data_IF_743765099372
#
_entry.id   IF_743765099372
#
_cell.length_a   1.000
_cell.length_b   1.000
_cell.length_c   1.000
_cell.angle_alpha   90.00
_cell.angle_beta   90.00
_cell.angle_gamma   90.00
#
_symmetry.space_group_name_H-M   'P 1'
#
loop_
_entity.id
_entity.type
_entity.pdbx_description
1 polymer ?
#
# COMPACT_ATOMS: atom_id res chain seq x y z
N UNK A 1 38.84 6.82 -83.31
CA UNK A 1 37.67 6.02 -83.12
C UNK A 1 38.26 5.16 -81.76
N UNK A 2 38.35 4.37 -81.96
CA UNK A 2 38.90 3.19 -80.72
C UNK A 2 39.40 3.60 -79.87
N UNK A 3 39.89 4.58 -79.48
CA UNK A 3 40.46 5.29 -78.25
C UNK A 3 39.30 5.52 -77.25
N UNK A 4 38.17 6.70 -78.58
CA UNK A 4 37.30 7.28 -77.40
C UNK A 4 36.30 5.93 -76.97
N UNK A 5 36.11 5.53 -77.59
CA UNK A 5 35.55 4.05 -77.51
C UNK A 5 35.94 3.60 -76.06
N UNK A 6 37.21 3.88 -76.27
CA UNK A 6 37.70 2.70 -74.60
C UNK A 6 37.76 3.74 -73.36
N UNK A 7 38.03 5.02 -73.39
CA UNK A 7 37.71 5.85 -72.36
C UNK A 7 36.80 5.95 -72.07
N UNK A 8 35.15 5.52 -72.80
CA UNK A 8 33.89 6.18 -72.34
C UNK A 8 33.31 4.19 -71.87
N UNK A 9 34.20 3.22 -72.06
CA UNK A 9 34.33 2.16 -71.40
C UNK A 9 34.29 2.26 -69.81
N UNK A 10 36.02 2.67 -69.70
CA UNK A 10 36.37 3.09 -68.83
C UNK A 10 36.05 3.49 -67.70
N UNK A 11 35.08 4.93 -68.25
CA UNK A 11 34.45 5.60 -67.31
C UNK A 11 32.91 5.19 -67.22
N UNK A 12 32.02 4.39 -68.20
CA UNK A 12 31.20 3.37 -67.93
C UNK A 12 31.60 2.52 -66.41
N UNK A 13 32.94 2.12 -66.87
CA UNK A 13 32.83 0.36 -66.26
C UNK A 13 33.20 1.38 -64.20
N UNK A 14 33.83 2.71 -64.06
CA UNK A 14 34.41 3.81 -63.39
C UNK A 14 32.81 4.10 -62.36
N UNK A 15 31.41 4.59 -63.29
CA UNK A 15 30.31 4.60 -62.65
C UNK A 15 29.67 3.51 -61.93
N UNK A 16 29.63 2.40 -63.06
CA UNK A 16 29.24 1.18 -62.66
C UNK A 16 30.03 0.68 -61.56
N UNK A 17 31.00 0.75 -60.79
CA UNK A 17 31.41 0.45 -59.55
C UNK A 17 31.14 1.53 -58.15
N UNK A 18 30.91 2.89 -58.74
CA UNK A 18 30.40 3.92 -57.63
C UNK A 18 29.03 3.40 -57.77
N UNK A 19 27.98 3.70 -58.46
CA UNK A 19 26.36 3.16 -58.13
C UNK A 19 26.41 1.62 -57.65
N UNK A 20 27.62 0.88 -57.87
CA UNK A 20 27.70 -0.33 -56.93
C UNK A 20 27.54 -0.15 -55.50
N UNK A 21 28.31 0.76 -55.18
CA UNK A 21 29.15 1.10 -53.94
C UNK A 21 28.09 1.87 -53.22
N UNK A 22 27.81 3.08 -54.17
CA UNK A 22 26.51 3.76 -53.54
C UNK A 22 24.99 3.22 -52.97
N UNK A 23 24.81 2.08 -53.75
CA UNK A 23 23.28 1.10 -53.45
C UNK A 23 24.07 -0.02 -52.41
N UNK A 24 25.07 -0.41 -52.35
CA UNK A 24 25.59 -0.84 -50.84
C UNK A 24 25.76 -0.23 -49.79
N UNK A 25 26.19 1.05 -49.53
CA UNK A 25 26.40 1.81 -48.51
C UNK A 25 24.82 2.23 -48.47
N UNK A 26 23.63 2.50 -49.60
CA UNK A 26 22.55 2.86 -48.96
C UNK A 26 21.92 1.64 -48.54
N UNK A 27 22.10 0.29 -48.59
CA UNK A 27 21.85 -1.01 -48.63
C UNK A 27 21.81 -1.04 -46.48
N UNK A 28 23.54 -1.00 -47.08
CA UNK A 28 23.82 -0.86 -45.05
C UNK A 28 23.11 0.29 -43.99
N UNK A 29 23.12 1.44 -44.52
CA UNK A 29 21.98 2.03 -43.49
C UNK A 29 20.59 2.26 -43.64
N UNK A 30 19.99 1.29 -44.80
CA UNK A 30 18.83 1.18 -44.02
C UNK A 30 18.77 -0.07 -43.18
N UNK A 31 19.76 -1.01 -43.22
CA UNK A 31 19.90 -2.12 -42.39
C UNK A 31 19.71 -1.49 -40.55
N UNK A 32 20.59 -0.65 -41.03
CA UNK A 32 21.54 0.16 -39.53
C UNK A 32 20.15 0.70 -39.14
N UNK A 33 19.24 1.80 -39.94
CA UNK A 33 17.76 2.27 -39.26
C UNK A 33 16.75 1.28 -39.58
N UNK A 34 16.61 0.40 -39.77
CA UNK A 34 15.44 -0.57 -39.18
C UNK A 34 16.22 -1.14 -37.84
N UNK A 35 17.76 -1.53 -37.60
CA UNK A 35 17.72 -1.81 -36.02
C UNK A 35 17.70 -0.98 -35.19
N UNK A 36 17.80 0.37 -35.42
CA UNK A 36 17.71 1.48 -34.53
C UNK A 36 16.04 1.44 -34.70
N UNK A 37 15.30 1.45 -35.50
CA UNK A 37 13.66 1.54 -35.05
C UNK A 37 13.43 0.11 -34.42
N UNK A 38 14.20 -1.05 -34.56
CA UNK A 38 13.41 -2.15 -33.75
C UNK A 38 14.19 -1.57 -32.18
N UNK A 39 15.19 -1.21 -31.55
CA UNK A 39 15.59 -1.01 -30.27
C UNK A 39 14.44 -0.13 -30.03
N UNK A 40 14.03 1.23 -30.54
CA UNK A 40 13.39 2.56 -30.01
C UNK A 40 11.99 1.55 -29.48
N UNK A 41 11.26 0.57 -30.36
CA UNK A 41 10.09 -0.25 -29.91
C UNK A 41 10.22 -0.93 -28.61
N UNK A 42 11.39 -1.52 -28.50
CA UNK A 42 11.97 -2.34 -27.37
C UNK A 42 11.91 -1.13 -26.15
N UNK A 43 12.56 -0.11 -26.45
CA UNK A 43 12.71 0.83 -25.11
C UNK A 43 11.08 1.83 -24.73
N UNK A 44 10.22 1.96 -25.68
CA UNK A 44 8.95 2.44 -25.65
C UNK A 44 8.07 1.56 -25.08
N UNK A 45 8.48 0.30 -25.20
CA UNK A 45 7.43 -1.06 -24.18
C UNK A 45 8.07 -1.15 -23.18
N UNK A 46 9.34 -1.16 -22.85
CA UNK A 46 9.90 -1.07 -20.99
C UNK A 46 9.64 -0.26 -20.59
N UNK A 47 9.55 1.39 -21.25
CA UNK A 47 9.08 2.48 -20.41
C UNK A 47 7.27 2.80 -20.24
N UNK A 48 7.11 2.49 -20.86
CA UNK A 48 5.19 2.10 -21.42
C UNK A 48 5.35 1.23 -19.74
N UNK A 49 5.87 0.17 -19.55
CA UNK A 49 5.50 -0.98 -18.62
C UNK A 49 5.62 -0.59 -17.35
N UNK A 50 7.14 0.13 -17.37
CA UNK A 50 7.71 0.77 -15.89
C UNK A 50 6.56 1.76 -16.01
N UNK A 51 6.28 2.64 -16.56
CA UNK A 51 4.92 3.91 -16.74
C UNK A 51 3.97 3.39 -15.76
N UNK A 52 3.45 2.27 -16.12
CA UNK A 52 1.96 1.89 -15.69
C UNK A 52 2.63 0.82 -14.42
N UNK A 53 3.81 0.25 -14.19
CA UNK A 53 3.93 0.02 -12.62
C UNK A 53 4.26 1.03 -11.35
N UNK A 54 4.70 2.09 -11.67
CA UNK A 54 4.60 3.32 -11.09
C UNK A 54 3.38 3.82 -10.56
N UNK A 55 2.81 4.03 -11.43
CA UNK A 55 1.30 4.72 -11.71
C UNK A 55 0.53 3.69 -10.49
N UNK A 56 0.67 2.44 -10.65
CA UNK A 56 0.27 1.17 -9.88
C UNK A 56 0.52 1.57 -8.54
N UNK A 57 1.80 1.67 -8.32
CA UNK A 57 2.26 1.53 -7.33
C UNK A 57 2.26 3.21 -6.15
N UNK A 58 2.01 4.19 -7.17
CA UNK A 58 1.75 5.45 -6.80
C UNK A 58 0.04 5.06 -6.27
N UNK A 59 -0.64 4.58 -6.86
CA UNK A 59 -2.36 4.50 -5.89
C UNK A 59 -2.13 3.59 -4.69
N UNK A 60 -1.48 2.64 -4.94
CA UNK A 60 -1.56 1.47 -3.47
C UNK A 60 -0.74 2.50 -2.48
N UNK A 61 -0.02 3.37 -3.06
CA UNK A 61 0.56 4.12 -1.60
C UNK A 61 -0.30 5.08 -1.22
N UNK A 62 -1.10 6.14 -2.32
CA UNK A 62 -2.33 6.53 -1.83
C UNK A 62 -2.83 5.76 -0.81
N UNK A 63 -3.53 5.03 -1.23
CA UNK A 63 -4.69 4.31 -0.53
C UNK A 63 -4.10 3.82 0.82
N UNK A 64 -2.93 3.23 0.94
CA UNK A 64 -2.36 3.00 2.10
C UNK A 64 -2.30 4.39 3.43
N UNK A 65 -1.65 5.01 2.75
CA UNK A 65 -1.59 6.44 3.41
C UNK A 65 -2.24 6.96 4.21
N UNK A 66 -3.90 7.07 3.21
CA UNK A 66 -5.17 7.37 3.95
C UNK A 66 -5.35 6.42 4.67
N UNK A 67 -5.14 5.67 4.38
CA UNK A 67 -5.49 4.16 5.79
C UNK A 67 -5.07 4.22 7.11
N UNK A 68 -3.48 4.41 6.70
CA UNK A 68 -2.42 4.69 7.83
C UNK A 68 -3.21 6.51 8.73
N UNK A 69 -4.03 7.20 8.09
CA UNK A 69 -4.12 8.18 8.16
C UNK A 69 -5.49 8.06 9.22
N UNK A 70 -6.49 7.28 8.73
CA UNK A 70 -7.75 7.13 9.01
C UNK A 70 -7.77 6.05 10.78
N UNK A 71 -6.35 4.75 10.76
CA UNK A 71 -6.28 4.45 12.19
C UNK A 71 -6.01 5.57 12.45
N UNK A 72 -4.72 5.92 12.39
CA UNK A 72 -4.33 7.19 13.77
C UNK A 72 -5.29 7.91 13.96
N UNK A 73 -6.32 8.38 13.71
CA UNK A 73 -7.33 9.56 13.57
C UNK A 73 -8.66 8.21 14.60
N UNK A 74 -8.87 7.41 14.76
CA UNK A 74 -9.49 6.62 15.39
C UNK A 74 -8.60 6.08 16.34
N UNK A 75 -7.10 5.85 16.29
CA UNK A 75 -6.86 5.80 17.92
C UNK A 75 -6.75 6.72 18.57
N UNK A 76 -6.36 8.87 18.03
CA UNK A 76 -6.02 9.33 18.57
C UNK A 76 -7.79 9.53 19.58
N UNK A 77 -8.59 8.96 18.89
CA UNK A 77 -10.24 9.22 19.61
C UNK A 77 -10.25 8.54 20.37
N UNK A 78 -9.76 6.74 20.09
CA UNK A 78 -9.78 6.18 21.37
C UNK A 78 -8.90 6.90 23.20
N UNK A 79 -8.03 7.23 22.82
CA UNK A 79 -6.94 7.61 23.56
C UNK A 79 -7.76 9.43 23.84
N UNK A 80 -8.25 9.46 23.56
CA UNK A 80 -9.62 10.65 24.09
C UNK A 80 -10.46 10.22 24.64
N UNK A 81 -11.35 9.70 24.49
CA UNK A 81 -12.61 8.76 25.28
C UNK A 81 -11.87 8.39 26.13
N UNK A 82 -10.79 7.34 26.42
CA UNK A 82 -9.83 7.07 27.54
C UNK A 82 -9.44 7.69 28.16
N UNK A 83 -9.59 8.59 27.84
CA UNK A 83 -8.86 10.10 29.10
C UNK A 83 -9.78 10.65 29.60
N UNK A 84 -11.00 11.24 29.47
CA UNK A 84 -12.35 11.09 29.72
C UNK A 84 -12.98 10.29 30.54
N UNK A 85 -13.10 8.91 30.30
CA UNK A 85 -13.12 7.80 31.41
C UNK A 85 -11.99 7.99 32.67
N UNK A 86 -10.94 7.69 32.26
CA UNK A 86 -10.69 7.89 33.35
C UNK A 86 -10.73 9.08 34.54
N UNK A 87 -10.76 10.51 34.12
CA UNK A 87 -11.15 11.23 34.56
C UNK A 87 -12.58 11.19 35.62
N UNK A 88 -13.85 10.72 34.95
CA UNK A 88 -14.76 10.27 35.34
C UNK A 88 -14.69 9.21 36.65
N UNK A 89 -13.57 8.23 36.48
CA UNK A 89 -13.32 7.36 37.37
C UNK A 89 -12.68 7.66 38.31
N UNK A 90 -11.76 8.98 38.02
CA UNK A 90 -10.99 9.81 39.39
C UNK A 90 -12.00 10.40 40.42
N UNK A 91 -13.15 11.03 39.49
CA UNK A 91 -14.07 11.73 40.09
C UNK A 91 -14.93 11.00 41.35
N UNK A 92 -15.40 9.98 40.48
CA UNK A 92 -16.02 8.26 41.49
C UNK A 92 -15.81 7.97 42.45
N UNK A 93 -13.91 7.93 42.42
CA UNK A 93 -13.12 7.36 43.80
C UNK A 93 -13.18 8.40 44.35
N UNK A 94 -13.09 9.92 44.39
CA UNK A 94 -12.85 10.73 45.24
C UNK A 94 -14.40 10.74 46.26
N UNK A 95 -15.26 10.90 45.33
CA UNK A 95 -16.79 10.50 46.08
C UNK A 95 -16.56 9.79 46.61
N UNK A 96 -16.68 8.07 46.47
CA UNK A 96 -16.91 7.21 46.95
C UNK A 96 -16.00 7.12 48.16
N UNK A 97 -14.80 7.72 48.00
CA UNK A 97 -13.83 7.45 49.37
C UNK A 97 -13.83 8.46 49.72
N UNK A 98 -14.67 9.42 49.50
CA UNK A 98 -15.37 10.29 51.15
C UNK A 98 -16.37 10.14 51.88
N UNK A 99 -17.38 9.34 51.00
CA UNK A 99 -18.62 8.05 52.10
C UNK A 99 -17.80 7.22 52.75
N UNK A 100 -16.56 6.16 52.11
CA UNK A 100 -16.14 5.71 53.04
C UNK A 100 -15.18 6.10 54.18
N UNK A 101 -15.30 7.37 54.16
CA UNK A 101 -13.60 7.88 55.06
C UNK A 101 -13.67 7.46 56.03
N UNK A 102 -14.57 6.75 56.78
CA UNK A 102 -14.19 6.09 58.50
C UNK A 102 -13.69 4.79 58.32
N UNK A 103 -13.73 4.55 56.98
CA UNK A 103 -12.82 3.23 56.63
C UNK A 103 -11.22 3.05 56.42
N UNK A 104 -10.24 2.27 57.29
CA UNK A 104 -8.92 2.65 56.93
C UNK A 104 -8.77 1.83 55.27
N UNK A 105 -8.55 3.08 54.51
CA UNK A 105 -8.34 2.01 52.81
C UNK A 105 -7.20 2.71 52.55
N UNK A 106 -6.81 1.83 51.80
CA UNK A 106 -5.51 1.99 51.03
C UNK A 106 -5.27 2.94 49.82
N UNK A 107 -5.00 3.53 49.13
CA UNK A 107 -4.52 4.26 48.37
C UNK A 107 -4.58 3.10 46.91
N UNK A 108 -5.24 3.64 45.61
CA UNK A 108 -5.44 2.75 44.44
C UNK A 108 -3.92 2.43 44.09
N UNK A 109 -3.54 1.49 43.93
CA UNK A 109 -2.22 0.87 43.13
C UNK A 109 -2.02 1.81 42.35
N UNK A 110 -2.53 2.22 41.24
CA UNK A 110 -2.55 3.06 40.05
C UNK A 110 -3.77 3.69 39.18
N UNK A 111 -3.76 5.08 38.87
CA UNK A 111 -4.77 5.73 38.22
C UNK A 111 -4.61 5.17 36.52
N UNK A 112 -4.46 3.86 36.73
CA UNK A 112 -4.81 3.36 35.33
C UNK A 112 -6.52 3.61 35.08
N UNK A 113 -7.34 2.73 33.84
CA UNK A 113 -8.36 2.91 34.39
C UNK A 113 -9.11 1.22 34.77
N UNK A 114 -8.46 0.19 34.69
CA UNK A 114 -8.77 -1.29 34.91
C UNK A 114 -8.63 -0.95 36.33
N UNK A 115 -7.72 -0.12 37.02
CA UNK A 115 -6.96 -0.68 38.34
C UNK A 115 -8.38 0.49 39.10
N UNK A 116 -8.21 1.98 39.00
CA UNK A 116 -9.29 2.68 38.91
C UNK A 116 -10.77 2.27 39.33
N UNK A 117 -11.21 1.77 37.97
CA UNK A 117 -12.71 0.89 38.25
C UNK A 117 -13.08 -0.51 38.89
N UNK A 118 -11.73 -0.93 39.07
CA UNK A 118 -12.05 -2.30 40.39
C UNK A 118 -11.94 -1.50 41.53
N UNK A 119 -11.04 -0.14 41.81
CA UNK A 119 -11.53 0.21 43.62
C UNK A 119 -12.32 0.53 43.46
N UNK A 120 -13.28 1.50 42.32
CA UNK A 120 -14.42 2.46 42.37
C UNK A 120 -15.63 1.09 42.99
N UNK A 121 -15.37 -0.57 41.89
CA UNK A 121 -16.27 -1.46 42.37
C UNK A 121 -16.25 -1.56 43.83
N UNK A 122 -15.09 -1.82 44.78
CA UNK A 122 -15.10 -2.26 45.60
C UNK A 122 -15.41 -1.16 46.47
N UNK A 123 -14.80 -0.09 46.37
CA UNK A 123 -15.88 0.90 47.23
C UNK A 123 -17.11 1.06 47.29
N UNK A 124 -17.80 0.89 46.28
CA UNK A 124 -19.29 0.62 45.79
C UNK A 124 -19.90 -0.35 47.06
N UNK A 125 -19.54 -1.60 46.64
CA UNK A 125 -19.49 -2.47 47.38
C UNK A 125 -19.61 -2.38 49.31
N UNK A 126 -18.55 -1.54 49.45
CA UNK A 126 -18.43 -1.60 50.73
C UNK A 126 -19.59 -0.42 51.34
N UNK A 127 -19.90 0.56 50.68
CA UNK A 127 -20.75 1.89 50.49
C UNK A 127 -22.03 1.34 50.69
N UNK A 128 -22.69 -0.13 49.61
CA UNK A 128 -24.15 -0.78 49.74
C UNK A 128 -23.78 -0.85 50.78
N UNK A 129 -23.03 -1.97 51.75
CA UNK A 129 -22.51 -2.53 53.19
C UNK A 129 -22.89 -2.04 54.12
N UNK A 130 -22.92 -0.47 54.29
CA UNK A 130 -22.83 0.54 55.37
C UNK A 130 -23.99 1.08 55.27
N UNK A 131 -24.73 1.40 54.05
CA UNK A 131 -26.19 1.86 53.97
C UNK A 131 -26.84 1.14 53.87
N UNK A 132 -26.90 -0.13 53.54
CA UNK A 132 -28.26 -0.95 53.58
C UNK A 132 -28.25 -2.36 54.25
N UNK A 133 -27.43 -2.55 55.22
CA UNK A 133 -26.96 -3.85 55.96
C UNK A 133 -27.07 -5.34 54.82
N UNK A 134 -26.80 -6.30 55.16
CA UNK A 134 -27.13 -7.51 54.31
C UNK A 134 -28.32 -8.03 53.51
N UNK A 135 -29.25 -6.98 53.44
CA UNK A 135 -30.65 -7.03 52.77
C UNK A 135 -29.96 -7.56 51.01
N UNK A 136 -29.91 -8.29 51.04
CA UNK A 136 -29.38 -8.97 49.20
C UNK A 136 -30.83 -9.10 48.59
N UNK A 137 -31.19 -7.66 47.59
CA UNK A 137 -32.08 -7.22 46.89
C UNK A 137 -31.46 -7.21 45.62
N UNK A 138 -31.40 -8.14 44.49
CA UNK A 138 -30.92 -8.13 43.23
C UNK A 138 -31.83 -7.16 42.25
N UNK A 139 -30.54 -5.81 41.95
CA UNK A 139 -31.19 -4.99 41.42
C UNK A 139 -31.40 -5.43 40.11
N UNK A 140 -32.88 -4.98 39.36
CA UNK A 140 -32.86 -5.33 38.07
C UNK A 140 -31.91 -4.88 37.14
N UNK A 141 -31.64 -5.99 36.54
CA UNK A 141 -30.71 -5.99 35.15
C UNK A 141 -30.65 -4.72 33.95
N UNK A 142 -30.61 -3.08 34.46
CA UNK A 142 -30.81 -2.07 33.26
C UNK A 142 -30.04 -2.16 32.04
N UNK A 143 -28.90 -3.21 32.06
CA UNK A 143 -28.02 -2.45 30.74
C UNK A 143 -28.49 -3.19 29.85
N UNK A 144 -29.39 -4.31 29.78
CA UNK A 144 -29.55 -5.43 28.44
C UNK A 144 -30.00 -4.30 27.04
N UNK A 145 -30.60 -3.48 27.06
CA UNK A 145 -31.07 -2.80 26.10
C UNK A 145 -29.91 -1.48 25.90
N UNK A 146 -28.67 -1.43 26.55
CA UNK A 146 -27.90 -0.11 26.75
C UNK A 146 -26.85 -0.27 25.17
N UNK A 147 -26.79 0.73 24.56
CA UNK A 147 -25.73 0.67 23.52
C UNK A 147 -23.72 0.36 24.28
N UNK A 148 -23.21 -0.76 24.03
CA UNK A 148 -22.42 -1.38 24.52
C UNK A 148 -20.78 -0.49 24.52
N UNK A 149 -21.41 -0.28 22.63
CA UNK A 149 -20.07 0.25 22.09
C UNK A 149 -20.21 2.10 21.63
N UNK A 150 -19.07 2.21 21.97
CA UNK A 150 -18.39 3.44 21.27
C UNK A 150 -18.80 3.95 20.00
N UNK A 151 -19.44 5.25 19.34
CA UNK A 151 -19.23 5.58 17.94
C UNK A 151 -17.82 5.26 17.15
N UNK A 152 -16.41 5.59 18.27
CA UNK A 152 -14.94 5.20 17.35
C UNK A 152 -15.00 4.02 17.74
N UNK A 153 -15.32 2.91 18.57
CA UNK A 153 -15.29 1.55 19.29
C UNK A 153 -15.81 0.69 17.63
N UNK A 154 -17.19 1.66 17.15
CA UNK A 154 -17.69 0.80 15.72
C UNK A 154 -17.04 1.09 14.66
N UNK A 155 -15.97 2.30 14.70
CA UNK A 155 -15.38 3.17 13.24
C UNK A 155 -13.89 1.96 13.29
N UNK A 156 -13.20 1.58 14.35
CA UNK A 156 -12.04 1.16 14.81
C UNK A 156 -12.67 -0.81 14.18
N UNK A 157 -14.16 -1.29 15.12
CA UNK A 157 -13.96 -2.90 14.15
C UNK A 157 -13.88 -2.64 12.96
N UNK A 158 -14.57 -1.63 12.07
CA UNK A 158 -14.92 -1.50 10.89
C UNK A 158 -13.91 -1.31 9.82
N UNK A 159 -12.74 -0.45 10.21
CA UNK A 159 -11.38 -0.72 9.76
C UNK A 159 -10.64 -1.79 9.57
N UNK A 160 -10.91 -2.22 11.62
CA UNK A 160 -9.63 -3.75 11.37
C UNK A 160 -9.96 -5.09 10.82
N UNK A 161 -11.20 -4.66 10.44
CA UNK A 161 -12.49 -6.22 9.40
C UNK A 161 -11.42 -6.04 7.72
N UNK A 162 -11.71 -4.81 7.77
CA UNK A 162 -10.72 -4.98 6.18
C UNK A 162 -9.39 -4.61 6.28
N UNK A 163 -8.42 -4.79 6.46
CA UNK A 163 -6.57 -4.29 6.57
C UNK A 163 -6.19 -4.48 5.24
N UNK A 164 -6.92 -4.68 4.05
CA UNK A 164 -5.91 -4.15 3.18
C UNK A 164 -6.89 -3.46 2.18
N UNK A 165 -6.46 -2.09 1.84
CA UNK A 165 -7.64 -1.15 0.78
C UNK A 165 -7.81 -2.00 -0.81
N UNK A 166 -9.17 -2.64 -1.10
CA UNK A 166 -9.68 -3.29 -2.41
C UNK A 166 -9.13 -2.12 -3.26
N UNK A 167 -7.92 -2.16 -4.33
CA UNK A 167 -7.89 -1.55 -5.43
C UNK A 167 -8.57 -2.64 -6.37
N UNK A 168 -10.02 -1.68 -6.87
CA UNK A 168 -10.93 -2.14 -8.06
C UNK A 168 -9.88 -2.39 -9.18
N UNK A 169 -9.70 -3.47 -9.85
CA UNK A 169 -9.04 -3.73 -11.36
C UNK A 169 -7.77 -3.42 -11.34
N UNK A 170 -6.57 -4.01 -10.31
CA UNK A 170 -5.16 -4.25 -10.27
C UNK A 170 -4.72 -5.19 -11.70
N UNK A 171 -5.51 -5.98 -11.45
CA UNK A 171 -5.34 -7.33 -11.66
C UNK A 171 -5.50 -7.48 -13.38
N UNK A 172 -5.69 -6.11 -13.97
CA UNK A 172 -6.28 -5.70 -15.68
C UNK A 172 -5.25 -5.30 -16.17
N UNK A 173 -4.73 -4.15 -15.47
CA UNK A 173 -3.67 -3.64 -16.07
C UNK A 173 -2.42 -4.39 -16.03
N UNK A 174 -1.66 -5.29 -15.33
CA UNK A 174 -0.99 -6.32 -14.87
C UNK A 174 -1.08 -7.37 -15.97
N UNK A 175 -2.05 -7.59 -16.39
CA UNK A 175 -2.43 -8.41 -17.35
C UNK A 175 -2.26 -8.23 -18.48
N UNK A 176 -2.63 -7.21 -18.92
CA UNK A 176 -2.36 -6.08 -20.07
C UNK A 176 -0.61 -6.40 -20.52
N UNK A 177 0.00 -5.62 -19.26
CA UNK A 177 1.32 -5.51 -19.24
C UNK A 177 2.20 -6.28 -19.64
N UNK A 178 1.89 -7.94 -19.06
CA UNK A 178 2.25 -9.05 -19.44
C UNK A 178 1.63 -9.64 -20.53
N UNK A 179 0.77 -9.27 -21.45
CA UNK A 179 0.33 -9.91 -22.70
C UNK A 179 0.76 -8.83 -23.83
N UNK A 180 1.16 -7.53 -23.31
CA UNK A 180 2.15 -7.22 -24.13
C UNK A 180 3.55 -7.43 -24.26
N UNK A 181 3.83 -8.00 -23.53
CA UNK A 181 5.35 -8.48 -23.38
C UNK A 181 5.64 -9.92 -24.22
N UNK A 182 4.26 -10.74 -23.71
CA UNK A 182 4.28 -11.99 -24.48
C UNK A 182 4.44 -12.05 -26.39
N UNK A 183 3.30 -11.18 -25.98
CA UNK A 183 3.17 -10.98 -27.92
C UNK A 183 4.68 -10.78 -28.71
N UNK A 184 5.27 -9.59 -27.78
CA UNK A 184 6.84 -9.02 -28.85
C UNK A 184 7.38 -10.23 -28.40
N UNK A 185 7.72 -10.48 -27.23
CA UNK A 185 8.75 -12.22 -27.23
C UNK A 185 8.68 -13.10 -28.49
N UNK A 186 7.32 -13.14 -28.69
CA UNK A 186 6.44 -14.17 -30.33
C UNK A 186 7.32 -13.59 -31.54
N UNK A 187 7.91 -12.19 -31.50
CA UNK A 187 9.02 -11.78 -32.76
C UNK A 187 10.39 -11.97 -32.70
N UNK A 188 10.83 -13.10 -31.79
CA UNK A 188 12.17 -12.88 -31.99
C UNK A 188 12.68 -14.21 -33.36
N UNK A 189 13.53 -13.60 -33.79
CA UNK A 189 14.14 -14.58 -35.13
C UNK A 189 15.07 -15.45 -34.04
N UNK A 190 14.83 -16.83 -33.81
CA UNK A 190 16.04 -17.92 -33.37
C UNK A 190 16.86 -16.72 -32.15
N UNK A 191 16.44 -17.33 -31.22
CA UNK A 191 17.69 -16.86 -30.13
C UNK A 191 18.50 -17.69 -30.33
N UNK A 192 19.65 -17.51 -30.68
CA UNK A 192 21.21 -18.08 -30.82
C UNK A 192 21.36 -18.95 -29.59
N UNK A 193 21.89 -20.27 -29.32
CA UNK A 193 22.12 -21.12 -28.52
C UNK A 193 23.42 -21.16 -27.30
N UNK A 194 23.25 -19.90 -27.29
CA UNK A 194 24.87 -19.18 -26.73
C UNK A 194 24.52 -18.10 -25.15
N UNK A 195 22.88 -17.79 -24.94
CA UNK A 195 22.70 -17.03 -24.28
C UNK A 195 22.45 -18.08 -22.85
N UNK A 196 23.20 -17.91 -21.76
CA UNK A 196 22.52 -18.95 -20.51
C UNK A 196 22.64 -17.96 -19.64
N UNK A 197 21.59 -17.03 -19.60
CA UNK A 197 20.51 -16.66 -18.60
C UNK A 197 21.19 -16.40 -17.14
N UNK A 198 22.98 -16.28 -16.91
CA UNK A 198 23.06 -15.89 -15.91
C UNK A 198 23.33 -14.18 -15.90
N UNK A 199 22.50 -13.70 -15.22
CA UNK A 199 23.05 -12.27 -14.53
C UNK A 199 23.77 -12.31 -13.85
N UNK A 200 25.03 -11.84 -13.69
CA UNK A 200 26.36 -11.91 -12.56
C UNK A 200 25.91 -10.66 -12.20
N UNK A 201 25.51 -10.60 -11.01
CA UNK A 201 25.48 -9.00 -10.16
C UNK A 201 26.99 -8.73 -9.91
N UNK A 202 27.55 -7.43 -9.84
CA UNK A 202 28.30 -6.84 -9.86
C UNK A 202 28.07 -6.33 -8.28
#
# INVERSE_FOLDING_TARGET
>A
MQTRVHILTEDKLHLARALLNSAHTLSTHQEQTEWLAGQCEVWRSKFLASSIMVEELAKWKALLSRRVQDLQDVTRRLLDERTKVREYLINTYKDLHALCSNLDMTPPRSSNILDLSEVNMQLSAMARLQTRGNSSTDLPLWDTECQRTTAVEALAFELIKHPVPELENADAAYSAVMGAAVALSSFSPACCGHCTGQIKTI
#
